data_IF_892187383403
#
_entry.id   IF_892187383403
#
_cell.length_a   1.000
_cell.length_b   1.000
_cell.length_c   1.000
_cell.angle_alpha   90.00
_cell.angle_beta   90.00
_cell.angle_gamma   90.00
#
_symmetry.space_group_name_H-M   'P 1'
#
loop_
_entity.id
_entity.type
_entity.pdbx_description
1 polymer ?
#
# COMPACT_ATOMS: atom_id res chain seq x y z
N UNK A 1 -10.30 2.64 21.79
CA UNK A 1 -10.50 2.64 20.14
C UNK A 1 -11.10 3.24 19.16
N UNK A 2 -10.53 4.53 18.63
CA UNK A 2 -11.38 5.60 18.37
C UNK A 2 -12.09 4.67 16.97
N UNK A 3 -13.34 4.83 16.68
CA UNK A 3 -14.35 4.37 15.97
C UNK A 3 -14.39 5.16 14.83
N UNK A 4 -13.78 4.75 13.70
CA UNK A 4 -13.55 5.36 12.24
C UNK A 4 -14.17 4.39 11.32
N UNK A 5 -14.54 5.07 10.29
CA UNK A 5 -15.00 3.75 9.00
C UNK A 5 -14.48 3.39 8.24
N UNK A 6 -14.53 2.08 8.56
CA UNK A 6 -13.82 1.13 8.41
C UNK A 6 -13.46 0.79 6.57
N UNK A 7 -12.84 0.32 5.45
CA UNK A 7 -13.40 0.47 4.70
C UNK A 7 -12.93 -1.50 4.35
N UNK A 8 -12.12 -2.24 4.82
CA UNK A 8 -11.62 -3.13 5.27
C UNK A 8 -11.26 -3.70 6.46
N UNK A 9 -11.84 -4.75 7.21
CA UNK A 9 -12.05 -4.97 8.57
C UNK A 9 -11.62 -6.37 8.62
N UNK A 10 -10.24 -6.59 9.65
CA UNK A 10 -10.09 -8.24 9.85
C UNK A 10 -10.32 -8.25 11.05
N UNK A 11 -11.29 -9.65 11.17
CA UNK A 11 -11.41 -9.95 12.63
C UNK A 11 -11.06 -11.69 12.60
N UNK A 12 -10.36 -11.64 13.60
CA UNK A 12 -9.32 -13.06 14.46
C UNK A 12 -9.23 -13.79 13.27
N UNK A 13 -8.68 -13.33 12.53
CA UNK A 13 -7.82 -14.22 11.19
C UNK A 13 -6.59 -15.30 11.29
N UNK A 14 -7.06 -16.02 10.78
CA UNK A 14 -5.83 -17.39 10.86
C UNK A 14 -5.72 -17.87 9.87
N UNK A 15 -4.38 -17.75 8.80
CA UNK A 15 -4.53 -18.74 8.12
C UNK A 15 -2.80 -19.29 7.89
N UNK A 16 -2.85 -20.43 7.11
CA UNK A 16 -1.83 -20.90 6.88
C UNK A 16 -1.80 -21.90 5.42
N UNK A 17 -1.05 -22.18 4.54
CA UNK A 17 -0.62 -22.47 3.18
C UNK A 17 -1.00 -24.04 3.37
N UNK A 18 -0.64 -24.51 4.59
CA UNK A 18 -0.86 -26.18 4.18
C UNK A 18 -1.73 -26.62 5.62
N UNK A 19 -2.86 -27.65 5.91
CA UNK A 19 -3.16 -27.53 7.30
C UNK A 19 -2.45 -28.18 8.11
N UNK A 20 -1.24 -28.88 8.11
CA UNK A 20 -0.12 -28.62 8.90
C UNK A 20 0.97 -28.52 8.68
N UNK A 21 0.92 -27.36 8.12
CA UNK A 21 1.72 -26.54 8.27
C UNK A 21 1.80 -25.59 9.05
N UNK A 22 2.99 -24.58 9.25
CA UNK A 22 3.06 -23.56 10.46
C UNK A 22 1.84 -22.66 10.13
N UNK A 23 1.31 -21.55 10.58
CA UNK A 23 0.61 -20.55 10.70
C UNK A 23 1.62 -19.49 10.13
N UNK A 24 0.95 -18.52 9.41
CA UNK A 24 1.54 -17.68 8.92
C UNK A 24 1.14 -16.20 9.46
N UNK A 25 -0.60 -16.48 9.82
CA UNK A 25 -0.92 -15.28 10.45
C UNK A 25 -1.86 -15.97 11.80
N UNK A 26 -1.75 -15.48 12.58
CA UNK A 26 -2.62 -16.00 14.02
C UNK A 26 -3.33 -14.78 14.61
N UNK A 27 -4.54 -15.03 14.64
CA UNK A 27 -5.34 -13.79 15.19
C UNK A 27 -5.38 -12.58 15.31
N UNK A 28 -5.47 -12.26 13.52
CA UNK A 28 -5.05 -10.68 13.45
C UNK A 28 -6.45 -9.96 13.29
N UNK A 29 -6.73 -9.06 13.91
CA UNK A 29 -7.32 -8.20 14.09
C UNK A 29 -6.92 -6.61 13.93
N UNK A 30 -6.99 -5.80 12.70
CA UNK A 30 -7.28 -4.49 12.70
C UNK A 30 -8.48 -3.81 11.59
N UNK A 31 -8.20 -2.43 11.64
CA UNK A 31 -9.04 -2.08 10.86
C UNK A 31 -8.20 -1.24 9.84
N UNK A 32 -9.06 -0.76 8.74
CA UNK A 32 -8.32 0.11 7.59
C UNK A 32 -9.33 1.30 7.44
N UNK A 33 -8.91 2.71 7.97
CA UNK A 33 -9.61 3.55 7.46
C UNK A 33 -10.41 4.24 6.45
N UNK A 34 -10.96 3.87 6.14
CA UNK A 34 -11.39 4.77 5.01
C UNK A 34 -10.98 6.18 4.35
N UNK A 35 -10.20 6.26 3.24
CA UNK A 35 -9.91 7.82 2.38
C UNK A 35 -8.71 8.14 3.24
N UNK A 36 -7.71 7.10 3.84
CA UNK A 36 -6.87 7.42 4.60
C UNK A 36 -5.83 6.66 4.55
N UNK A 37 -4.21 6.76 4.30
CA UNK A 37 -3.65 5.99 3.95
C UNK A 37 -2.79 5.05 4.89
N UNK A 38 -2.84 3.97 5.23
CA UNK A 38 -2.43 3.12 6.48
C UNK A 38 -1.33 2.16 5.59
N UNK A 39 -0.10 2.26 6.61
CA UNK A 39 0.98 1.63 6.27
C UNK A 39 1.31 0.16 7.16
N UNK A 40 1.29 -0.91 6.59
CA UNK A 40 1.41 -2.06 6.75
C UNK A 40 2.77 -2.39 6.73
N UNK A 41 3.39 -2.91 7.99
CA UNK A 41 4.91 -2.96 7.85
C UNK A 41 5.26 -4.23 8.91
N UNK A 42 6.42 -4.40 8.83
CA UNK A 42 6.98 -5.70 9.30
C UNK A 42 8.35 -6.11 8.51
N UNK A 43 8.68 -7.30 9.27
CA UNK A 43 10.06 -7.55 8.96
C UNK A 43 9.71 -8.90 7.60
N UNK A 44 10.85 -8.90 6.52
CA UNK A 44 10.29 -10.15 5.69
C UNK A 44 10.01 -11.53 6.15
N UNK A 45 8.77 -11.93 5.78
CA UNK A 45 8.13 -13.01 6.46
C UNK A 45 7.34 -13.21 7.64
N UNK A 46 7.07 -12.08 7.68
CA UNK A 46 6.39 -11.75 9.14
C UNK A 46 4.71 -11.91 8.82
N UNK A 47 4.40 -11.99 7.56
CA UNK A 47 2.66 -12.00 7.03
C UNK A 47 2.41 -11.00 5.67
N UNK A 48 3.33 -10.62 5.73
CA UNK A 48 2.67 -8.87 4.59
C UNK A 48 2.34 -9.14 3.51
N UNK A 49 2.74 -9.99 2.63
CA UNK A 49 2.01 -10.49 1.32
C UNK A 49 1.00 -11.68 1.42
N UNK A 50 0.59 -12.09 2.45
CA UNK A 50 -0.28 -13.05 3.24
C UNK A 50 -1.63 -12.03 2.36
N UNK A 51 -1.94 -11.40 4.05
CA UNK A 51 -2.62 -10.30 4.33
C UNK A 51 -2.94 -9.58 2.93
N UNK A 52 -2.36 -9.25 1.98
CA UNK A 52 -2.66 -8.71 0.57
C UNK A 52 -3.55 -9.82 0.01
N UNK A 53 -2.41 -11.02 -0.16
CA UNK A 53 -3.44 -12.14 -1.12
C UNK A 53 -5.05 -12.47 -0.36
N UNK A 54 -4.56 -12.14 0.85
CA UNK A 54 -6.63 -11.99 1.62
C UNK A 54 -7.05 -11.19 1.50
N UNK A 55 -6.96 -9.73 1.57
CA UNK A 55 -7.26 -8.85 0.80
C UNK A 55 -8.17 -8.89 -0.35
N UNK A 56 -7.36 -9.48 -1.31
CA UNK A 56 -8.20 -9.23 -2.79
C UNK A 56 -8.82 -10.72 -3.04
N UNK A 57 -8.64 -11.64 -1.91
CA UNK A 57 -9.45 -12.73 -2.06
C UNK A 57 -8.93 -13.90 -3.03
N UNK A 58 -7.40 -13.88 -3.23
CA UNK A 58 -6.36 -15.30 -3.77
C UNK A 58 -6.59 -16.17 -2.83
N UNK A 59 -6.31 -15.61 -1.94
CA UNK A 59 -6.24 -16.71 -0.31
C UNK A 59 -7.49 -16.31 0.32
N UNK A 60 -7.97 -17.31 1.11
CA UNK A 60 -9.02 -17.74 2.09
C UNK A 60 -8.55 -17.88 3.66
N UNK A 61 -8.98 -17.57 4.70
CA UNK A 61 -8.49 -17.48 6.03
C UNK A 61 -9.48 -18.76 6.54
N UNK A 62 -8.67 -19.84 7.27
CA UNK A 62 -9.22 -20.85 7.66
C UNK A 62 -10.11 -20.34 9.50
N UNK A 63 -9.86 -19.27 9.46
CA UNK A 63 -10.56 -18.82 11.00
C UNK A 63 -10.93 -16.90 10.62
N UNK A 64 -12.30 -16.80 11.19
CA UNK A 64 -12.24 -15.01 11.35
C UNK A 64 -12.99 -14.83 10.11
N UNK A 65 -13.06 -13.65 9.64
CA UNK A 65 -13.84 -13.29 8.78
C UNK A 65 -13.30 -12.00 8.31
N UNK A 66 -13.29 -11.61 7.15
CA UNK A 66 -12.61 -10.58 6.26
C UNK A 66 -13.81 -9.58 5.47
N UNK A 67 -13.91 -8.31 5.91
CA UNK A 67 -15.05 -7.60 5.10
C UNK A 67 -14.23 -6.39 4.48
N UNK A 68 -14.84 -6.11 3.50
CA UNK A 68 -14.95 -5.30 2.61
C UNK A 68 -16.22 -4.19 2.53
N UNK A 69 -16.60 -2.99 2.83
CA UNK A 69 -17.67 -2.23 3.25
C UNK A 69 -18.58 -2.85 4.07
N UNK A 70 -18.11 -3.24 4.65
CA UNK A 70 -19.29 -4.25 5.88
C UNK A 70 -19.09 -5.33 5.61
N UNK A 71 -19.38 -5.79 4.08
CA UNK A 71 -19.87 -7.06 3.89
C UNK A 71 -18.28 -7.83 3.68
N UNK A 72 -18.59 -9.02 4.06
CA UNK A 72 -17.92 -10.37 4.29
C UNK A 72 -17.49 -10.50 2.80
N UNK A 73 -16.56 -10.62 2.44
CA UNK A 73 -15.58 -10.92 1.11
C UNK A 73 -15.87 -12.14 1.12
N UNK A 74 -15.99 -12.94 1.90
CA UNK A 74 -16.44 -14.50 1.29
C UNK A 74 -18.08 -14.62 0.75
N UNK A 75 -18.54 -13.56 0.93
CA UNK A 75 -20.00 -13.55 0.19
C UNK A 75 -19.97 -12.91 -0.98
N UNK A 76 -18.99 -12.14 -1.61
CA UNK A 76 -18.43 -11.41 -2.97
C UNK A 76 -18.38 -11.72 -3.78
N UNK A 77 -18.42 -11.36 -4.75
CA UNK A 77 -18.22 -12.17 -5.81
C UNK A 77 -16.73 -11.86 -6.29
N UNK A 78 -15.77 -12.58 -7.01
CA UNK A 78 -14.47 -12.12 -7.21
C UNK A 78 -14.37 -10.81 -8.14
N UNK A 79 -14.80 -11.07 -8.78
CA UNK A 79 -15.02 -9.78 -10.24
C UNK A 79 -15.42 -8.51 -9.55
N UNK A 80 -16.23 -8.72 -8.56
CA UNK A 80 -17.03 -7.53 -7.80
C UNK A 80 -15.63 -6.82 -6.75
N UNK A 81 -14.96 -7.54 -6.29
CA UNK A 81 -13.91 -7.03 -5.41
C UNK A 81 -13.19 -6.42 -5.81
N UNK A 82 -12.72 -7.28 -6.86
CA UNK A 82 -11.56 -6.60 -7.58
C UNK A 82 -11.77 -5.45 -8.33
N UNK A 83 -13.10 -5.19 -8.66
CA UNK A 83 -13.56 -3.47 -8.99
C UNK A 83 -13.21 -2.50 -8.21
N UNK A 84 -13.13 -2.92 -6.93
CA UNK A 84 -13.09 -1.85 -6.14
C UNK A 84 -11.62 -1.64 -5.24
N UNK A 85 -10.84 -3.01 -4.98
CA UNK A 85 -9.06 -3.28 -4.69
C UNK A 85 -8.31 -3.15 -6.10
N UNK A 86 -7.81 -2.36 -6.29
CA UNK A 86 -6.10 -1.93 -7.19
C UNK A 86 -4.90 -2.11 -6.35
N UNK A 87 -4.04 -3.42 -7.40
CA UNK A 87 -2.62 -3.19 -6.79
C UNK A 87 -2.00 -3.07 -7.57
N UNK A 88 -0.57 -2.24 -7.01
CA UNK A 88 0.59 -2.26 -7.70
C UNK A 88 1.87 -2.96 -7.02
N UNK A 89 2.62 -3.70 -7.63
CA UNK A 89 3.80 -4.33 -7.63
C UNK A 89 4.70 -3.69 -6.97
N UNK A 90 5.76 -4.72 -6.19
CA UNK A 90 6.89 -4.22 -6.13
C UNK A 90 7.81 -4.34 -7.51
N UNK A 91 7.88 -5.23 -8.43
CA UNK A 91 8.28 -5.45 -9.58
C UNK A 91 7.25 -4.64 -11.02
N UNK A 92 7.37 -3.70 -11.41
CA UNK A 92 6.01 -3.47 -12.34
C UNK A 92 6.51 -4.26 -13.42
N UNK A 93 7.63 -4.10 -13.93
CA UNK A 93 7.28 -5.26 -15.41
C UNK A 93 6.22 -6.74 -15.47
N UNK A 94 6.71 -6.84 -14.67
CA UNK A 94 5.33 -7.99 -14.28
C UNK A 94 4.41 -8.10 -14.52
N UNK A 95 4.01 -6.65 -14.88
CA UNK A 95 2.11 -6.53 -14.44
C UNK A 95 2.05 -5.53 -16.26
N UNK A 96 3.17 -5.65 -16.67
CA UNK A 96 2.94 -4.50 -18.34
C UNK A 96 2.37 -5.88 -19.05
N UNK A 97 1.31 -5.46 -19.66
CA UNK A 97 1.11 -6.35 -21.08
C UNK A 97 0.66 -5.63 -22.46
N UNK A 98 0.27 -4.07 -22.22
CA UNK A 98 0.09 -3.30 -23.17
C UNK A 98 1.54 -3.00 -24.21
N UNK A 99 1.80 -3.13 -25.78
CA UNK A 99 2.59 -2.63 -26.38
C UNK A 99 3.31 -1.14 -26.37
N UNK A 100 2.30 -0.15 -25.41
CA UNK A 100 2.75 1.03 -25.05
C UNK A 100 1.87 1.73 -24.12
N UNK A 101 2.36 2.53 -23.07
CA UNK A 101 1.98 3.28 -22.18
C UNK A 101 0.36 3.58 -21.76
N UNK A 102 -0.48 4.14 -23.13
CA UNK A 102 -0.99 4.18 -23.41
C UNK A 102 -2.33 3.02 -23.66
N UNK A 103 -1.74 1.60 -23.97
CA UNK A 103 -2.71 0.46 -24.56
C UNK A 103 -2.56 -0.34 -22.76
N UNK A 104 -1.70 -0.29 -22.26
CA UNK A 104 -1.52 -0.90 -21.12
C UNK A 104 -2.57 0.11 -19.39
N UNK A 105 -2.46 0.96 -19.64
CA UNK A 105 -3.44 2.03 -18.90
C UNK A 105 -4.93 1.48 -19.51
N UNK A 106 -5.04 1.41 -20.59
CA UNK A 106 -6.34 0.85 -21.36
C UNK A 106 -6.83 -0.32 -21.24
N UNK A 107 -6.08 -1.50 -20.97
CA UNK A 107 -5.90 -2.86 -20.99
C UNK A 107 -7.21 -3.16 -19.49
N UNK A 108 -6.60 -2.56 -18.39
CA UNK A 108 -8.01 -2.75 -17.11
C UNK A 108 -8.94 -2.28 -17.84
N UNK A 109 -9.39 -1.30 -18.29
CA UNK A 109 -10.87 -0.89 -18.56
C UNK A 109 -11.01 -1.76 -19.56
N UNK A 110 -10.98 -2.19 -20.38
CA UNK A 110 -10.92 -3.23 -21.79
C UNK A 110 -11.87 -4.65 -21.05
N UNK A 111 -11.09 -4.93 -20.20
CA UNK A 111 -11.42 -6.03 -19.34
C UNK A 111 -12.69 -5.69 -18.58
N UNK A 112 -12.86 -4.08 -18.32
CA UNK A 112 -14.28 -3.83 -17.60
C UNK A 112 -15.51 -3.70 -18.83
N UNK A 113 -14.90 -3.74 -19.75
CA UNK A 113 -15.94 -3.79 -21.03
C UNK A 113 -16.53 -1.99 -21.10
N UNK A 114 -15.39 -1.42 -20.64
CA UNK A 114 -15.58 -0.27 -20.83
C UNK A 114 -15.40 0.51 -22.00
N UNK A 115 -16.55 1.58 -22.54
CA UNK A 115 -16.75 2.29 -24.02
C UNK A 115 -15.30 2.92 -24.59
N UNK A 116 -15.26 2.79 -25.74
CA UNK A 116 -13.86 3.36 -26.91
C UNK A 116 -13.96 4.62 -25.99
N UNK A 117 -15.76 5.56 -26.16
CA UNK A 117 -15.06 6.85 -26.02
C UNK A 117 -14.50 7.27 -24.03
N UNK A 118 -14.94 6.63 -23.58
CA UNK A 118 -14.55 6.57 -21.98
C UNK A 118 -13.34 6.53 -21.57
N UNK A 119 -12.64 5.35 -22.89
CA UNK A 119 -11.40 4.73 -22.74
C UNK A 119 -10.52 6.12 -22.68
N UNK A 120 -11.13 6.87 -23.97
CA UNK A 120 -10.15 8.12 -24.72
C UNK A 120 -10.05 8.92 -23.88
N UNK A 121 -10.77 9.27 -23.11
CA UNK A 121 -11.18 10.33 -22.02
C UNK A 121 -10.33 10.11 -20.84
N UNK A 122 -10.06 8.79 -20.14
CA UNK A 122 -10.03 8.39 -18.93
C UNK A 122 -8.58 7.88 -19.12
N UNK A 123 -7.73 7.46 -20.06
CA UNK A 123 -6.34 7.20 -20.19
C UNK A 123 -5.47 8.01 -20.11
N UNK A 124 -6.06 9.30 -21.06
CA UNK A 124 -4.76 10.55 -21.11
C UNK A 124 -4.70 11.40 -19.35
N UNK A 125 -6.50 11.56 -19.11
CA UNK A 125 -6.37 11.95 -17.63
C UNK A 125 -5.63 11.43 -16.52
N UNK A 126 -5.94 10.26 -16.45
CA UNK A 126 -4.81 9.60 -15.44
C UNK A 126 -3.21 9.18 -15.73
N UNK A 127 -3.26 9.45 -17.04
CA UNK A 127 -1.68 9.22 -17.57
C UNK A 127 -1.23 11.19 -17.41
N UNK A 128 -1.39 12.04 -17.22
CA UNK A 128 -1.61 13.28 -16.47
C UNK A 128 -1.32 13.14 -15.27
N UNK A 129 -2.24 12.85 -14.34
CA UNK A 129 -2.30 12.97 -13.01
C UNK A 129 -1.34 12.31 -12.57
N UNK A 130 -0.25 11.28 -13.00
CA UNK A 130 1.04 10.66 -12.90
C UNK A 130 2.10 11.22 -13.61
N UNK A 131 1.72 12.30 -14.19
CA UNK A 131 3.48 12.87 -15.25
C UNK A 131 4.04 12.29 -16.18
N UNK A 132 2.65 11.31 -16.86
CA UNK A 132 3.24 10.71 -18.01
C UNK A 132 2.51 10.55 -19.27
N UNK A 133 1.74 11.49 -19.30
CA UNK A 133 0.75 11.95 -20.63
C UNK A 133 2.15 11.83 -21.67
N UNK A 134 3.02 12.32 -21.52
CA UNK A 134 4.29 12.74 -22.53
C UNK A 134 5.10 11.52 -23.28
N UNK A 135 4.61 10.15 -22.25
CA UNK A 135 5.18 9.05 -22.83
C UNK A 135 3.89 7.80 -23.01
N UNK A 136 3.25 7.86 -23.44
CA UNK A 136 1.92 7.43 -23.73
C UNK A 136 2.24 6.82 -24.88
N UNK A 137 2.71 7.24 -25.81
CA UNK A 137 3.35 6.29 -26.96
C UNK A 137 4.59 5.55 -26.93
N UNK A 138 5.05 5.37 -25.78
CA UNK A 138 6.35 5.26 -25.43
C UNK A 138 5.92 3.69 -25.60
N UNK A 139 6.83 2.36 -25.06
CA UNK A 139 7.37 0.71 -24.68
C UNK A 139 7.36 1.15 -23.55
N UNK A 140 6.40 -0.14 -22.56
CA UNK A 140 6.91 0.32 -20.83
C UNK A 140 8.47 -0.13 -20.57
N UNK A 141 8.92 -1.08 -21.99
CA UNK A 141 10.23 -1.22 -21.58
C UNK A 141 11.27 -0.16 -21.54
N UNK A 142 10.82 0.44 -22.22
CA UNK A 142 12.10 2.16 -22.26
C UNK A 142 11.70 2.86 -20.93
N UNK A 143 11.01 2.90 -20.20
CA UNK A 143 10.69 3.44 -18.98
C UNK A 143 11.33 3.14 -17.91
N UNK A 144 11.96 4.26 -16.82
CA UNK A 144 12.82 3.82 -15.99
C UNK A 144 12.30 3.48 -14.87
N UNK A 145 12.43 3.14 -13.73
CA UNK A 145 11.68 1.45 -12.74
C UNK A 145 10.57 2.93 -12.21
N UNK A 146 10.57 4.35 -11.84
CA UNK A 146 9.83 5.52 -11.01
C UNK A 146 9.10 5.64 -11.86
N UNK A 147 9.57 5.73 -13.42
CA UNK A 147 8.34 5.97 -14.40
C UNK A 147 7.35 4.73 -14.92
N UNK A 148 8.26 3.69 -14.42
CA UNK A 148 7.19 1.97 -14.79
C UNK A 148 5.96 2.26 -13.71
N UNK A 149 6.41 2.24 -12.09
CA UNK A 149 5.75 2.31 -11.50
C UNK A 149 4.70 3.51 -10.94
N UNK A 150 4.88 5.14 -11.85
CA UNK A 150 4.13 6.08 -12.49
C UNK A 150 2.62 5.33 -13.64
N UNK A 151 3.21 4.70 -14.24
CA UNK A 151 2.23 3.83 -15.10
C UNK A 151 1.51 2.76 -14.44
N UNK A 152 2.04 1.85 -13.58
CA UNK A 152 1.18 0.87 -12.77
C UNK A 152 -0.03 1.76 -12.09
N UNK A 153 0.68 2.75 -11.50
CA UNK A 153 -0.77 3.68 -10.24
C UNK A 153 -1.52 4.13 -11.43
N UNK A 154 -1.04 4.43 -12.43
CA UNK A 154 -2.36 5.40 -13.81
C UNK A 154 -3.08 4.41 -14.51
N UNK A 155 -2.76 2.73 -14.67
CA UNK A 155 -3.67 1.31 -14.95
C UNK A 155 -4.85 1.57 -13.29
N UNK A 156 -4.66 1.31 -12.49
CA UNK A 156 -5.23 1.51 -11.29
C UNK A 156 -6.02 2.36 -10.98
N UNK A 157 -5.56 3.49 -11.25
CA UNK A 157 -6.39 5.27 -11.13
C UNK A 157 -7.89 5.12 -11.97
N UNK A 158 -7.55 4.30 -13.83
CA UNK A 158 -7.99 4.50 -14.52
C UNK A 158 -9.43 3.51 -13.97
N UNK A 159 -9.42 2.65 -13.43
CA UNK A 159 -10.39 2.27 -12.62
C UNK A 159 -11.41 2.28 -11.87
N UNK A 160 -11.12 3.49 -11.32
CA UNK A 160 -11.77 3.95 -10.02
C UNK A 160 -11.84 3.28 -8.79
N UNK A 161 -10.61 2.75 -8.45
CA UNK A 161 -10.84 1.65 -7.50
C UNK A 161 -11.05 2.64 -6.23
N UNK A 162 -11.70 2.20 -5.00
CA UNK A 162 -11.73 2.36 -3.68
C UNK A 162 -10.56 2.37 -3.01
N UNK A 163 -10.08 1.15 -3.27
CA UNK A 163 -8.75 0.52 -2.42
C UNK A 163 -7.21 1.00 -2.90
N UNK A 164 -6.26 1.32 -3.27
CA UNK A 164 -4.98 1.00 -3.94
C UNK A 164 -3.90 0.45 -2.49
N UNK A 165 -3.80 -0.68 -3.15
CA UNK A 165 -2.39 -1.44 -2.49
C UNK A 165 -1.14 -1.63 -3.28
N UNK A 166 -0.22 -0.59 -2.60
CA UNK A 166 0.95 -0.78 -2.68
C UNK A 166 2.02 -1.60 -2.22
N UNK A 167 2.44 -2.94 -3.18
CA UNK A 167 3.01 -4.00 -2.24
C UNK A 167 4.47 -3.39 -2.62
N UNK A 168 5.29 -3.04 -1.73
CA UNK A 168 6.85 -2.67 -2.01
C UNK A 168 6.97 -1.97 -3.35
N UNK A 169 6.02 -1.04 -3.68
CA UNK A 169 6.36 0.06 -4.81
C UNK A 169 7.01 1.02 -5.14
N UNK A 170 8.01 1.23 -4.03
CA UNK A 170 9.30 2.14 -3.88
C UNK A 170 10.58 1.35 -3.68
N UNK A 171 10.59 0.25 -3.34
CA UNK A 171 11.69 -0.65 -2.61
C UNK A 171 12.85 -0.92 -4.34
N UNK A 172 12.67 -0.62 -5.44
CA UNK A 172 13.05 -0.35 -6.67
C UNK A 172 13.71 0.76 -6.99
N UNK A 173 12.83 1.88 -6.27
CA UNK A 173 13.62 3.46 -6.82
C UNK A 173 14.61 3.55 -6.10
N UNK A 174 15.47 4.71 -6.67
CA UNK A 174 16.17 5.63 -5.78
C UNK A 174 15.96 6.63 -4.87
N UNK A 175 16.67 7.00 -4.04
CA UNK A 175 15.71 8.19 -3.02
C UNK A 175 15.12 8.80 -3.50
N UNK A 176 15.71 9.42 -4.75
CA UNK A 176 14.67 10.51 -5.41
C UNK A 176 13.45 10.35 -6.17
N UNK A 177 13.64 9.58 -7.01
CA UNK A 177 12.40 8.73 -7.29
C UNK A 177 11.16 7.92 -6.32
N UNK A 178 11.33 7.66 -4.64
CA UNK A 178 10.85 7.07 -4.35
C UNK A 178 10.10 8.19 -3.49
N UNK A 179 10.98 9.44 -3.19
CA UNK A 179 10.18 10.53 -2.45
C UNK A 179 8.89 11.33 -3.46
N UNK A 180 9.50 11.21 -4.75
CA UNK A 180 8.88 11.60 -6.12
C UNK A 180 7.34 10.99 -6.22
N UNK A 181 7.53 9.54 -5.87
CA UNK A 181 6.50 8.35 -5.36
C UNK A 181 5.62 8.56 -4.82
N UNK A 182 6.38 9.18 -3.39
CA UNK A 182 5.25 9.07 -1.74
C UNK A 182 4.39 10.88 -1.92
N UNK A 183 5.55 11.57 -2.56
CA UNK A 183 4.39 12.73 -2.93
C UNK A 183 3.31 12.74 -3.55
N UNK A 184 3.36 11.89 -4.79
CA UNK A 184 2.14 11.49 -5.45
C UNK A 184 1.27 10.80 -5.17
N UNK A 185 1.65 9.83 -4.34
CA UNK A 185 0.69 8.97 -3.49
C UNK A 185 -0.15 10.06 -2.74
N UNK A 186 0.03 10.82 -2.13
CA UNK A 186 -0.08 11.69 -1.01
C UNK A 186 -1.21 12.54 -1.35
N UNK A 187 -0.62 13.07 -2.95
CA UNK A 187 -1.33 14.31 -3.53
C UNK A 187 -2.74 13.36 -3.84
N UNK A 188 -2.48 12.49 -4.69
CA UNK A 188 -3.68 11.37 -5.20
C UNK A 188 -4.94 11.37 -3.86
N UNK A 189 -4.32 10.68 -2.84
CA UNK A 189 -5.21 10.47 -1.43
C UNK A 189 -6.01 11.72 -1.56
N UNK A 190 -5.46 12.74 -1.28
CA UNK A 190 -5.73 13.79 -1.31
C UNK A 190 -6.89 14.45 -1.87
N UNK A 191 -6.62 14.41 -3.20
CA UNK A 191 -7.40 14.51 -4.45
C UNK A 191 -8.42 13.81 -4.68
N UNK A 192 -8.35 12.42 -4.84
CA UNK A 192 -9.08 11.63 -5.02
C UNK A 192 -10.19 10.64 -3.94
N UNK A 193 -9.78 11.30 -2.79
CA UNK A 193 -10.14 10.24 -1.08
C UNK A 193 -9.77 9.24 -1.83
N UNK A 194 -9.04 8.44 -2.13
CA UNK A 194 -8.98 7.01 -2.48
C UNK A 194 -8.39 6.22 -0.98
N UNK A 195 -8.90 5.21 -0.83
CA UNK A 195 -8.06 4.37 0.58
C UNK A 195 -6.42 4.44 -0.22
N UNK A 196 -5.33 3.95 1.08
CA UNK A 196 -3.84 3.93 0.06
C UNK A 196 -3.83 2.57 1.39
N UNK A 197 -3.31 1.42 0.77
CA UNK A 197 -2.49 0.70 1.81
C UNK A 197 -1.33 0.38 1.04
N UNK A 198 -0.28 0.81 1.89
CA UNK A 198 1.12 0.78 1.65
C UNK A 198 1.55 -0.24 2.66
N UNK A 199 2.71 -1.41 1.89
CA UNK A 199 3.39 -2.38 2.33
C UNK A 199 4.39 -2.02 2.38
N UNK A 200 5.22 -2.14 3.33
CA UNK A 200 6.66 -1.90 3.55
C UNK A 200 7.31 -2.50 4.49
N UNK A 201 8.55 -2.94 4.62
CA UNK A 201 9.53 -2.97 5.70
C UNK A 201 10.39 -1.89 6.23
N UNK A 202 10.56 -0.82 5.29
CA UNK A 202 10.61 0.48 5.66
C UNK A 202 10.00 1.68 6.34
N UNK A 203 10.66 1.87 7.03
CA UNK A 203 9.81 3.10 8.29
C UNK A 203 9.75 3.89 7.93
N UNK A 204 11.35 4.45 7.07
CA UNK A 204 11.03 6.09 6.45
C UNK A 204 9.71 6.38 5.50
N UNK A 205 8.92 5.38 4.79
CA UNK A 205 7.72 5.45 3.93
C UNK A 205 6.98 5.84 4.65
N UNK A 206 6.71 4.98 5.98
CA UNK A 206 5.39 5.35 6.75
C UNK A 206 5.40 6.59 7.31
N UNK A 207 6.43 7.51 8.00
CA UNK A 207 6.16 8.93 8.42
C UNK A 207 5.01 10.02 8.10
N UNK A 208 5.01 9.82 6.60
CA UNK A 208 3.74 10.03 5.83
C UNK A 208 2.60 9.57 5.26
N UNK A 209 2.52 8.44 6.16
CA UNK A 209 0.66 7.62 6.50
C UNK A 209 0.00 8.35 7.78
N UNK A 210 -1.18 7.87 7.33
CA UNK A 210 -2.18 8.64 8.95
C UNK A 210 -2.23 7.30 9.72
N UNK A 211 -2.06 6.04 9.36
CA UNK A 211 -2.25 5.01 10.02
C UNK A 211 -1.31 4.17 9.96
N UNK A 212 -0.72 3.27 10.69
CA UNK A 212 0.49 2.12 10.85
C UNK A 212 -0.12 1.00 11.59
N UNK A 213 0.20 -0.22 10.86
CA UNK A 213 -0.37 -1.43 11.81
C UNK A 213 1.07 -2.49 11.62
N UNK A 214 1.83 -2.54 12.74
CA UNK A 214 2.77 -3.39 12.52
C UNK A 214 2.69 -4.75 12.64
N UNK A 215 3.10 -5.67 12.10
CA UNK A 215 3.08 -7.04 12.00
C UNK A 215 4.27 -8.06 12.33
N UNK A 216 4.13 -8.62 12.94
CA UNK A 216 5.63 -9.57 13.48
C UNK A 216 5.08 -10.68 13.55
N UNK A 217 5.48 -11.69 13.34
CA UNK A 217 5.67 -13.10 13.48
C UNK A 217 4.16 -13.74 13.11
N UNK A 218 3.29 -13.20 12.24
CA UNK A 218 2.08 -13.35 12.05
C UNK A 218 0.59 -12.71 13.10
N UNK A 219 1.26 -11.67 13.75
CA UNK A 219 0.15 -11.38 14.44
C UNK A 219 0.92 -9.66 14.66
N UNK A 220 -0.37 -9.13 14.69
CA UNK A 220 -0.24 -7.36 15.06
C UNK A 220 -0.06 -7.29 16.40
N UNK A 221 1.42 -6.43 16.24
CA UNK A 221 2.72 -6.40 17.57
C UNK A 221 1.81 -4.68 18.08
N UNK A 222 1.79 -3.66 17.13
CA UNK A 222 1.28 -2.60 17.42
C UNK A 222 0.63 -1.92 16.17
N UNK A 223 -0.72 -1.18 16.83
CA UNK A 223 -1.23 0.36 15.48
C UNK A 223 -1.49 1.26 16.12
N UNK A 224 -1.71 2.22 15.35
CA UNK A 224 -2.51 3.86 15.43
C UNK A 224 -1.35 4.66 14.67
N UNK A 225 -1.57 6.21 14.86
CA UNK A 225 -0.90 7.07 14.09
C UNK A 225 0.70 6.34 14.11
N UNK A 226 1.73 7.14 13.04
CA UNK A 226 3.00 7.25 13.21
C UNK A 226 3.15 7.32 14.53
N UNK A 227 3.33 8.49 14.73
CA UNK A 227 3.64 9.50 15.72
C UNK A 227 3.03 8.51 17.42
N UNK A 228 1.98 8.25 17.28
CA UNK A 228 1.87 7.64 18.62
C UNK A 228 2.23 5.73 18.88
N UNK A 229 2.61 5.19 17.34
CA UNK A 229 3.69 3.89 17.46
C UNK A 229 5.01 4.53 17.91
N UNK A 230 5.36 5.31 17.38
CA UNK A 230 6.98 5.48 17.54
C UNK A 230 7.31 6.00 18.71
N UNK A 231 6.53 6.69 19.54
CA UNK A 231 6.23 7.18 20.98
C UNK A 231 5.95 6.34 21.63
N UNK A 232 5.70 4.86 21.58
CA UNK A 232 5.35 4.03 22.28
C UNK A 232 6.41 3.04 22.92
N UNK A 233 6.51 2.66 23.98
CA UNK A 233 7.14 1.93 24.75
C UNK A 233 7.65 0.10 23.78
N UNK A 234 6.96 0.05 22.51
CA UNK A 234 7.48 -1.09 21.44
C UNK A 234 8.33 -0.94 21.01
N UNK A 235 9.26 -1.67 21.16
CA UNK A 235 10.90 -1.68 20.73
C UNK A 235 10.78 -2.53 19.23
N UNK A 236 10.75 -2.26 18.34
CA UNK A 236 10.51 -1.54 16.71
C UNK A 236 11.96 -2.09 15.99
N UNK A 237 13.29 -1.66 17.20
CA UNK A 237 14.39 -2.17 16.51
C UNK A 237 14.46 -3.50 16.62
N UNK A 238 13.93 -4.25 17.90
CA UNK A 238 13.69 -5.67 18.55
C UNK A 238 13.26 -6.56 17.24
N UNK A 239 12.42 -5.76 16.78
CA UNK A 239 11.42 -7.01 15.77
C UNK A 239 12.17 -7.07 13.91
N UNK A 240 13.38 -6.15 14.24
CA UNK A 240 14.41 -5.99 13.09
C UNK A 240 13.85 -5.26 12.17
N UNK A 241 13.02 -4.01 12.45
CA UNK A 241 12.86 -2.83 11.97
C UNK A 241 13.64 -0.96 12.20
N UNK A 242 13.95 -1.12 11.21
CA UNK A 242 15.25 0.18 11.33
C UNK A 242 14.44 1.49 11.51
N UNK A 243 14.91 2.03 12.49
CA UNK A 243 13.97 3.45 12.59
C UNK A 243 14.03 4.55 11.62
N UNK A 244 13.47 5.57 11.35
CA UNK A 244 13.65 6.45 10.55
C UNK A 244 15.39 6.99 10.62
N UNK A 245 15.73 7.78 9.79
CA UNK A 245 16.86 8.60 10.10
C UNK A 245 17.19 9.65 10.99
N UNK A 246 16.04 10.36 10.73
CA UNK A 246 15.75 11.73 12.11
C UNK A 246 15.89 10.78 13.41
N UNK A 247 15.14 9.85 13.38
CA UNK A 247 14.91 9.28 14.88
C UNK A 247 16.20 8.49 15.81
N UNK A 248 16.71 7.51 14.44
CA UNK A 248 17.86 7.26 14.82
C UNK A 248 19.41 8.37 15.53
N UNK A 249 19.20 9.37 14.40
CA UNK A 249 20.22 10.83 14.84
C UNK A 249 19.54 10.90 15.89
N UNK A 250 18.28 11.42 16.47
CA UNK A 250 17.59 11.79 17.70
C UNK A 250 18.38 11.09 19.17
N UNK A 251 18.11 9.86 18.81
CA UNK A 251 19.07 8.68 19.39
C UNK A 251 20.27 8.87 19.66
N UNK A 252 21.02 8.88 18.72
CA UNK A 252 22.33 9.28 19.28
C UNK A 252 23.04 10.34 19.41
N UNK A 253 22.24 11.40 19.40
CA UNK A 253 22.39 12.81 20.11
C UNK A 253 21.95 12.22 22.02
N UNK A 254 22.23 11.34 22.42
CA UNK A 254 21.74 10.87 23.70
C UNK A 254 20.03 11.23 24.39
N UNK A 255 19.28 11.67 23.41
CA UNK A 255 17.55 11.61 23.39
C UNK A 255 17.11 9.98 23.53
N UNK A 256 16.11 9.77 24.69
CA UNK A 256 15.07 9.01 24.15
C UNK A 256 14.21 8.81 22.94
N UNK A 257 14.31 7.79 22.69
CA UNK A 257 13.69 7.17 21.17
C UNK A 257 11.84 8.15 21.47
N UNK A 258 12.06 8.58 20.36
CA UNK A 258 10.36 9.54 19.97
C UNK A 258 10.30 9.44 18.50
N UNK A 259 9.16 10.25 18.36
CA UNK A 259 9.36 10.22 16.76
C UNK A 259 8.98 12.30 16.64
N UNK A 260 10.46 12.01 15.80
CA UNK A 260 11.04 13.12 15.23
C UNK A 260 10.98 13.25 13.91
N UNK A 261 10.40 14.28 13.04
CA UNK A 261 10.53 14.10 11.74
C UNK A 261 11.93 15.12 11.41
N UNK A 262 12.41 14.95 9.76
CA UNK A 262 13.94 15.56 9.52
C UNK A 262 13.62 17.06 10.37
N UNK A 263 12.70 17.83 9.41
CA UNK A 263 12.26 19.22 9.49
C UNK A 263 12.59 19.38 10.99
N UNK A 264 11.89 18.71 11.95
CA UNK A 264 12.09 19.37 13.23
C UNK A 264 13.53 18.89 14.18
N UNK A 265 14.37 17.76 13.78
CA UNK A 265 15.88 17.46 14.03
C UNK A 265 16.74 18.75 13.72
N UNK A 266 16.09 19.06 11.93
CA UNK A 266 17.31 20.21 11.55
C UNK A 266 16.97 21.46 12.69
N UNK A 267 15.77 21.80 13.10
CA UNK A 267 15.25 22.95 13.72
C UNK A 267 16.24 22.92 15.46
N UNK A 268 16.51 21.74 15.85
CA UNK A 268 17.10 21.15 17.21
C UNK A 268 18.22 21.27 16.97
N UNK A 269 18.85 21.37 16.20
CA UNK A 269 20.59 21.17 15.52
C UNK A 269 20.96 22.74 15.39
#
# INVERSE_FOLDING_TARGET
MESFDSVIAFEDISFRYQEEGPAILEHINFDIPRGKWTSIVGHNGSGKSTLTKLMMGIEHPQEGQIYFNQQPISDMELETLRKHIGIVFQNPENQFVGSTVEFDVAFGLENHATDYETMHRIVPQVLEDVNMLQYKDSEPSALSGGQKQRVAIAGVLALNTDVIILDEATSMLDPEGRNELLSLIKRLQAEKNVTIISITHDLSEVVDSDYMIVIDQGRVYTEGSPRSVFDSQHDLEHIGLDLPFAMRMYKALGHETQYVTYDELVKML
#
